data_IF_827763834667
#
_entry.id   IF_827763834667
#
_cell.length_a   1.000
_cell.length_b   1.000
_cell.length_c   1.000
_cell.angle_alpha   90.00
_cell.angle_beta   90.00
_cell.angle_gamma   90.00
#
_symmetry.space_group_name_H-M   'P 1'
#
loop_
_entity.id
_entity.type
_entity.pdbx_description
1 polymer ?
#
# COMPACT_ATOMS: atom_id res chain seq x y z
N UNK A 1 4.81 0.91 -6.17
CA UNK A 1 3.59 0.19 -6.23
C UNK A 1 2.53 1.61 -6.54
N UNK A 2 2.09 2.92 -6.26
CA UNK A 2 1.26 3.50 -6.90
C UNK A 2 1.23 3.68 -8.37
N UNK A 3 2.58 3.95 -8.81
CA UNK A 3 2.60 4.28 -10.26
C UNK A 3 2.18 2.69 -11.32
N UNK A 4 2.17 1.92 -10.74
CA UNK A 4 2.45 0.75 -11.52
C UNK A 4 0.69 0.03 -11.12
N UNK A 5 -0.28 0.81 -9.91
CA UNK A 5 -1.71 0.80 -9.73
C UNK A 5 -2.40 1.70 -11.10
N UNK A 6 -1.58 2.69 -11.20
CA UNK A 6 -2.70 3.65 -11.78
C UNK A 6 -1.83 3.84 -13.49
N UNK A 7 -1.40 3.13 -14.07
CA UNK A 7 -0.37 3.32 -15.46
C UNK A 7 -0.43 2.22 -16.00
N UNK A 8 -0.26 1.03 -14.89
CA UNK A 8 -0.10 -0.68 -15.43
C UNK A 8 -0.82 -1.22 -14.53
N UNK A 9 -2.11 -1.47 -14.65
CA UNK A 9 -3.31 -1.80 -13.31
C UNK A 9 -2.96 -3.77 -14.07
N UNK A 10 -3.52 -2.97 -15.53
CA UNK A 10 -3.52 -5.08 -15.95
C UNK A 10 -2.42 -5.62 -15.61
N UNK A 11 -2.85 -6.78 -15.08
CA UNK A 11 -1.62 -7.82 -14.20
C UNK A 11 -1.35 -7.39 -13.03
N UNK A 12 -2.12 -6.72 -12.30
CA UNK A 12 -1.47 -6.28 -10.77
C UNK A 12 -2.05 -7.82 -10.00
N UNK A 13 -0.74 -7.94 -8.88
CA UNK A 13 -1.32 -8.90 -8.38
C UNK A 13 -2.17 -8.34 -6.86
N UNK A 14 -3.42 -9.11 -6.92
CA UNK A 14 -3.92 -8.14 -6.07
C UNK A 14 -4.11 -8.56 -4.54
N UNK A 15 -3.61 -9.71 -4.21
CA UNK A 15 -3.15 -10.58 -2.87
C UNK A 15 -1.89 -10.06 -2.57
N UNK A 16 -1.09 -9.04 -3.70
CA UNK A 16 0.18 -8.73 -2.51
C UNK A 16 -0.34 -7.31 -2.26
N UNK A 17 -1.74 -6.99 -3.26
CA UNK A 17 -1.91 -5.43 -2.98
C UNK A 17 -2.43 -5.82 -1.06
N UNK A 18 -3.50 -6.51 -1.30
CA UNK A 18 -3.91 -6.48 0.03
C UNK A 18 -3.12 -6.55 1.33
N UNK A 19 -1.92 -7.43 0.78
CA UNK A 19 -0.82 -7.94 1.76
C UNK A 19 -0.55 -5.76 2.42
N UNK A 20 -0.32 -5.48 1.34
CA UNK A 20 0.46 -3.82 1.19
C UNK A 20 -0.68 -2.69 2.68
N UNK A 21 -2.36 -3.15 2.03
CA UNK A 21 -3.09 -2.69 2.79
C UNK A 21 -3.12 -2.99 4.37
N UNK A 22 -3.53 -4.39 4.40
CA UNK A 22 -3.45 -4.91 5.81
C UNK A 22 -2.38 -4.29 6.48
N UNK A 23 -1.03 -5.21 6.09
CA UNK A 23 0.31 -5.11 6.55
C UNK A 23 1.22 -3.71 6.82
N UNK A 24 1.20 -2.75 5.82
CA UNK A 24 2.05 -2.14 5.71
C UNK A 24 1.61 -0.45 5.92
N UNK A 25 0.20 -0.46 5.35
CA UNK A 25 -0.48 0.76 5.49
C UNK A 25 -1.01 1.46 7.21
N UNK A 26 -1.68 0.57 7.77
CA UNK A 26 -1.73 0.66 9.21
C UNK A 26 -0.07 1.02 9.63
N UNK A 27 1.18 0.14 9.78
CA UNK A 27 2.50 1.01 10.18
C UNK A 27 2.63 2.21 9.64
N UNK A 28 2.42 2.37 8.78
CA UNK A 28 2.90 3.90 8.27
C UNK A 28 1.90 4.61 9.29
N UNK A 29 0.28 4.92 9.46
CA UNK A 29 -0.35 5.39 9.70
C UNK A 29 0.19 5.46 11.74
N UNK A 30 0.58 4.37 11.93
CA UNK A 30 0.92 4.61 13.11
C UNK A 30 2.53 5.51 13.52
N UNK A 31 3.02 5.26 12.47
CA UNK A 31 4.57 6.23 12.18
C UNK A 31 4.01 7.86 12.11
N UNK A 32 3.28 7.85 11.71
CA UNK A 32 2.20 9.35 10.98
C UNK A 32 1.71 10.39 12.49
N UNK A 33 1.56 9.11 12.86
CA UNK A 33 0.43 9.82 14.69
C UNK A 33 1.99 10.21 15.31
N UNK A 34 3.23 9.52 15.41
CA UNK A 34 4.20 9.82 16.52
C UNK A 34 4.66 10.99 15.89
N UNK A 35 5.05 11.20 14.46
CA UNK A 35 5.24 12.60 14.38
C UNK A 35 4.74 13.88 14.70
N UNK A 36 3.72 13.55 15.54
CA UNK A 36 3.10 14.56 15.66
C UNK A 36 2.68 14.88 17.41
#
# INVERSE_FOLDING_TARGET
>A
MRDVLIHQYEGVDLEKVWSVVEKELPNLKESLRKLK
#
